data_IF_557114287140
#
_entry.id   IF_557114287140
#
_cell.length_a   1.000
_cell.length_b   1.000
_cell.length_c   1.000
_cell.angle_alpha   90.00
_cell.angle_beta   90.00
_cell.angle_gamma   90.00
#
_symmetry.space_group_name_H-M   'P 1'
#
loop_
_entity.id
_entity.type
_entity.pdbx_description
1 polymer ?
#
# COMPACT_ATOMS: atom_id res chain seq x y z
N UNK A 1 5.40 -62.61 28.25
CA UNK A 1 3.99 -63.15 28.03
C UNK A 1 3.49 -62.50 27.37
N UNK A 2 2.85 -62.63 25.89
CA UNK A 2 2.01 -61.36 24.91
C UNK A 2 2.30 -60.55 24.28
N UNK A 3 2.80 -60.28 23.17
CA UNK A 3 2.95 -59.21 22.03
C UNK A 3 0.91 -58.87 21.78
N UNK A 4 1.16 -57.47 21.04
CA UNK A 4 0.17 -57.42 20.48
C UNK A 4 0.80 -56.21 18.78
N UNK A 5 0.42 -56.68 17.78
CA UNK A 5 0.84 -55.98 16.43
C UNK A 5 0.07 -54.87 16.42
N UNK A 6 0.68 -53.93 15.56
CA UNK A 6 -0.30 -53.07 14.89
C UNK A 6 0.25 -53.02 13.15
N UNK A 7 -0.62 -53.18 12.67
CA UNK A 7 -0.25 -53.61 11.23
C UNK A 7 -0.66 -52.59 10.20
N UNK A 8 -0.10 -52.55 9.23
CA UNK A 8 0.15 -51.42 7.93
C UNK A 8 -0.81 -50.14 7.32
N UNK A 9 -0.38 -49.12 6.85
CA UNK A 9 -0.19 -48.68 5.26
C UNK A 9 -1.61 -47.68 4.67
N UNK A 10 -1.10 -47.04 4.06
CA UNK A 10 -1.80 -45.96 3.93
C UNK A 10 -2.97 -45.39 2.97
N UNK A 11 -3.36 -44.54 3.09
CA UNK A 11 -4.44 -43.96 1.96
C UNK A 11 -3.78 -42.85 1.33
N UNK A 12 -4.07 -43.01 -0.24
CA UNK A 12 -4.17 -42.00 -1.34
C UNK A 12 -5.50 -42.03 -2.02
N UNK A 13 -6.02 -40.88 -1.93
CA UNK A 13 -7.28 -40.84 -2.69
C UNK A 13 -7.30 -39.43 -3.69
N UNK A 14 -7.94 -39.80 -4.82
CA UNK A 14 -8.43 -38.42 -5.89
C UNK A 14 -9.45 -38.23 -5.77
N UNK A 15 -9.86 -36.72 -7.04
CA UNK A 15 -11.10 -36.21 -6.52
C UNK A 15 -11.49 -36.61 -7.60
N UNK A 16 -13.37 -37.15 -7.14
CA UNK A 16 -14.38 -37.13 -8.26
C UNK A 16 -15.42 -36.59 -8.47
N UNK A 17 -15.74 -36.40 -10.23
CA UNK A 17 -16.96 -35.21 -10.83
C UNK A 17 -18.18 -35.90 -10.29
N UNK A 18 -18.99 -35.00 -9.80
CA UNK A 18 -20.44 -35.62 -10.70
C UNK A 18 -21.88 -34.35 -11.11
N UNK A 19 -21.98 -34.72 -12.17
CA UNK A 19 -23.12 -33.65 -13.17
C UNK A 19 -24.35 -34.95 -13.28
N UNK A 20 -25.26 -34.42 -13.12
CA UNK A 20 -26.57 -34.96 -14.12
C UNK A 20 -27.68 -33.83 -12.35
N UNK A 21 -28.61 -33.47 -13.81
CA UNK A 21 -29.62 -33.70 -14.46
C UNK A 21 -30.91 -34.01 -13.95
N UNK A 22 -31.91 -33.51 -13.85
CA UNK A 22 -33.57 -33.93 -14.57
C UNK A 22 -34.40 -32.57 -13.76
N UNK A 23 -35.20 -32.19 -14.61
CA UNK A 23 -35.83 -33.00 -15.73
C UNK A 23 -37.53 -31.78 -15.99
N UNK A 24 -37.41 -31.65 -17.79
CA UNK A 24 -38.55 -31.16 -18.22
C UNK A 24 -39.88 -31.70 -18.11
N UNK A 25 -40.64 -31.29 -18.38
CA UNK A 25 -41.98 -31.94 -19.13
C UNK A 25 -42.45 -30.77 -20.20
N UNK A 26 -42.91 -31.03 -21.39
CA UNK A 26 -43.30 -30.46 -22.03
C UNK A 26 -44.84 -30.78 -22.32
N UNK A 27 -45.59 -30.22 -23.48
CA UNK A 27 -46.77 -30.33 -24.12
C UNK A 27 -48.01 -29.49 -24.33
N UNK A 28 -48.17 -29.49 -25.49
CA UNK A 28 -49.25 -29.29 -26.00
C UNK A 28 -49.63 -27.88 -26.33
N UNK A 29 -49.70 -27.57 -27.72
CA UNK A 29 -50.62 -26.11 -28.28
C UNK A 29 -51.71 -26.56 -28.14
N UNK A 30 -52.54 -25.02 -28.57
CA UNK A 30 -53.92 -24.75 -28.79
C UNK A 30 -54.02 -23.42 -29.56
N UNK A 31 -55.01 -23.99 -30.40
CA UNK A 31 -55.01 -22.93 -31.80
C UNK A 31 -55.89 -21.97 -31.47
N UNK A 32 -55.77 -20.39 -31.86
CA UNK A 32 -56.46 -19.48 -32.71
C UNK A 32 -58.16 -19.00 -32.63
N UNK A 33 -58.17 -18.01 -32.19
CA UNK A 33 -59.44 -17.09 -32.79
C UNK A 33 -58.94 -15.20 -32.45
N UNK A 34 -58.32 -15.39 -33.54
CA UNK A 34 -58.73 -13.29 -34.14
C UNK A 34 -59.37 -12.45 -32.94
N UNK A 35 -58.58 -11.46 -32.92
CA UNK A 35 -59.48 -9.88 -32.57
C UNK A 35 -57.88 -8.97 -32.31
N UNK A 36 -58.09 -8.04 -33.11
CA UNK A 36 -57.57 -6.96 -33.96
C UNK A 36 -57.08 -5.74 -32.86
N UNK A 37 -55.81 -5.55 -32.67
CA UNK A 37 -55.50 -4.17 -33.31
C UNK A 37 -54.35 -3.53 -33.16
N UNK A 38 -53.98 -3.10 -34.07
CA UNK A 38 -52.24 -2.10 -34.48
C UNK A 38 -52.04 -1.59 -33.53
N UNK A 39 -50.92 -1.43 -32.87
CA UNK A 39 -49.75 -0.47 -32.98
C UNK A 39 -48.61 -0.41 -33.90
N UNK A 40 -48.04 0.34 -34.17
CA UNK A 40 -47.51 0.92 -36.10
C UNK A 40 -46.20 1.13 -35.19
N UNK A 41 -45.13 0.30 -36.00
CA UNK A 41 -43.51 1.21 -35.76
C UNK A 41 -42.71 0.85 -35.22
N UNK A 42 -42.07 0.11 -35.39
CA UNK A 42 -40.11 0.43 -34.83
C UNK A 42 -39.96 -0.38 -36.16
N UNK A 43 -39.63 1.04 -37.11
CA UNK A 43 -38.28 1.10 -38.22
C UNK A 43 -37.08 0.38 -37.42
N UNK A 44 -36.52 -0.17 -38.05
CA UNK A 44 -35.18 -0.47 -37.91
C UNK A 44 -34.34 0.45 -39.18
N UNK A 45 -33.69 1.38 -38.18
CA UNK A 45 -33.11 2.58 -38.57
C UNK A 45 -31.49 2.14 -38.24
N UNK A 46 -30.97 1.12 -39.09
CA UNK A 46 -29.55 1.02 -38.86
C UNK A 46 -28.87 1.71 -39.40
N UNK A 47 -28.88 2.98 -38.81
CA UNK A 47 -27.46 4.25 -39.77
C UNK A 47 -26.67 3.24 -39.29
N UNK A 48 -25.32 3.19 -40.68
CA UNK A 48 -24.28 2.96 -40.97
C UNK A 48 -23.64 4.06 -39.43
N UNK A 49 -23.25 3.84 -38.77
CA UNK A 49 -22.04 4.17 -38.07
C UNK A 49 -20.70 3.65 -38.56
N UNK A 50 -19.99 3.70 -39.85
CA UNK A 50 -18.80 3.95 -39.84
C UNK A 50 -18.15 5.40 -39.89
N UNK A 51 -17.29 5.25 -38.63
CA UNK A 51 -16.05 6.24 -38.07
C UNK A 51 -16.38 6.91 -36.82
N UNK A 52 -16.67 5.83 -35.97
CA UNK A 52 -16.27 6.31 -34.58
C UNK A 52 -14.69 5.07 -34.51
N UNK A 53 -13.79 5.57 -35.14
CA UNK A 53 -12.78 5.37 -34.50
C UNK A 53 -12.71 5.32 -33.28
N UNK A 54 -12.39 3.83 -33.11
CA UNK A 54 -11.66 3.40 -31.21
C UNK A 54 -10.23 4.31 -30.93
N UNK A 55 -10.03 5.75 -31.19
CA UNK A 55 -9.07 5.87 -30.29
C UNK A 55 -8.92 5.30 -28.91
N UNK A 56 -8.03 4.48 -29.16
CA UNK A 56 -7.59 4.04 -28.23
C UNK A 56 -6.68 5.33 -27.41
N UNK A 57 -7.64 5.58 -26.19
CA UNK A 57 -7.45 6.89 -25.32
C UNK A 57 -6.04 5.54 -24.66
N UNK A 58 -5.02 6.66 -25.66
CA UNK A 58 -3.48 6.07 -24.93
C UNK A 58 -3.82 6.98 -23.35
N UNK A 59 -3.43 5.31 -22.92
CA UNK A 59 -3.13 5.84 -21.36
C UNK A 59 -1.93 6.68 -21.47
N UNK A 60 -2.31 8.02 -21.40
CA UNK A 60 -1.14 9.01 -21.43
C UNK A 60 -0.70 8.97 -19.75
N UNK A 61 0.39 8.13 -19.49
CA UNK A 61 1.05 7.99 -18.43
C UNK A 61 1.09 9.54 -17.59
N UNK A 62 0.49 10.00 -16.77
CA UNK A 62 0.96 10.92 -16.03
C UNK A 62 2.48 10.99 -15.55
N UNK A 63 3.73 11.61 -16.61
CA UNK A 63 4.94 11.79 -16.86
C UNK A 63 5.00 13.04 -16.27
N UNK A 64 4.34 13.57 -15.27
CA UNK A 64 4.58 14.69 -14.52
C UNK A 64 4.81 13.74 -13.08
N UNK A 65 4.14 13.14 -12.56
CA UNK A 65 4.53 12.13 -11.53
C UNK A 65 5.55 11.61 -11.34
N UNK A 66 7.30 12.00 -11.19
CA UNK A 66 8.30 11.44 -11.20
C UNK A 66 8.63 11.49 -9.27
N UNK A 67 8.83 10.09 -9.05
CA UNK A 67 9.41 10.38 -7.65
C UNK A 67 10.46 10.64 -7.45
N UNK A 68 10.97 11.52 -7.63
CA UNK A 68 12.25 12.54 -7.97
C UNK A 68 12.45 12.78 -6.17
N UNK A 69 13.82 12.70 -5.55
CA UNK A 69 14.26 13.63 -4.85
C UNK A 69 15.22 15.10 -4.89
N UNK A 70 15.11 15.25 -6.09
CA UNK A 70 15.67 16.09 -6.75
C UNK A 70 15.34 16.71 -8.24
N UNK A 71 14.77 17.68 -8.17
CA UNK A 71 14.85 18.17 -9.72
C UNK A 71 15.53 18.20 -10.75
N UNK A 72 14.73 18.37 -11.93
CA UNK A 72 16.46 18.90 -13.18
C UNK A 72 17.47 19.57 -12.71
N UNK A 73 16.49 20.92 -12.10
CA UNK A 73 17.56 22.05 -11.89
C UNK A 73 18.63 21.49 -10.45
N UNK A 74 18.25 20.29 -9.91
CA UNK A 74 18.77 19.88 -8.90
C UNK A 74 18.57 20.77 -7.59
N UNK A 75 17.06 21.36 -7.19
CA UNK A 75 16.47 21.83 -5.93
C UNK A 75 15.36 20.32 -5.04
N UNK A 76 15.44 20.46 -3.73
CA UNK A 76 15.17 18.91 -3.54
C UNK A 76 13.49 19.31 -3.15
N UNK A 77 12.94 17.77 -4.30
CA UNK A 77 11.52 17.83 -4.53
C UNK A 77 10.92 16.65 -3.10
N UNK A 78 9.96 16.78 -2.97
CA UNK A 78 9.03 16.00 -2.23
C UNK A 78 8.15 15.05 -3.43
N UNK A 79 8.63 14.03 -3.56
CA UNK A 79 7.47 12.74 -3.84
C UNK A 79 7.03 13.49 -5.08
N UNK A 80 5.82 13.41 -4.84
CA UNK A 80 4.60 13.89 -6.09
C UNK A 80 3.79 15.07 -5.51
N UNK A 81 4.54 15.79 -4.63
CA UNK A 81 3.84 17.37 -4.54
C UNK A 81 3.51 16.87 -2.89
N UNK A 82 3.61 18.57 -2.35
CA UNK A 82 3.02 18.79 -0.97
C UNK A 82 1.61 18.43 -0.89
N UNK A 83 0.87 19.00 -1.36
CA UNK A 83 -0.38 18.94 -1.76
C UNK A 83 -1.14 17.45 -1.82
N UNK A 84 -0.42 16.77 -2.45
CA UNK A 84 -0.54 15.35 -3.31
C UNK A 84 -0.58 14.46 -1.46
N UNK A 85 0.41 14.68 -0.95
CA UNK A 85 0.74 14.30 0.32
C UNK A 85 0.17 14.43 1.41
N UNK A 86 -0.49 15.74 1.68
CA UNK A 86 -1.22 15.97 2.70
C UNK A 86 -2.42 15.63 2.59
N UNK A 87 -3.40 15.37 1.46
CA UNK A 87 -4.58 15.24 1.00
C UNK A 87 -4.33 13.94 1.47
N UNK A 88 -3.38 12.98 1.31
CA UNK A 88 -3.66 11.55 2.12
C UNK A 88 -3.47 11.14 3.46
N UNK A 89 -2.72 11.94 4.28
CA UNK A 89 -2.73 12.34 5.57
C UNK A 89 -3.99 12.82 6.16
N UNK A 90 -4.83 13.78 5.56
CA UNK A 90 -6.10 14.07 5.79
C UNK A 90 -7.07 12.79 5.65
N UNK A 91 -6.68 12.26 4.66
CA UNK A 91 -7.75 10.93 4.43
C UNK A 91 -7.16 9.82 5.26
N UNK A 92 -6.29 9.20 6.06
CA UNK A 92 -5.68 8.23 6.53
C UNK A 92 -6.70 8.87 8.10
N UNK A 93 -6.07 10.15 8.94
CA UNK A 93 -6.27 10.75 9.29
C UNK A 93 -8.01 10.49 9.78
N UNK A 94 -9.11 11.20 9.04
CA UNK A 94 -10.25 10.89 8.46
C UNK A 94 -10.70 9.43 9.32
N UNK A 95 -10.28 8.36 8.76
CA UNK A 95 -10.24 6.87 8.74
C UNK A 95 -10.06 6.25 10.11
N UNK A 96 -8.77 6.81 10.88
CA UNK A 96 -8.51 6.43 12.00
C UNK A 96 -9.43 6.74 13.30
N UNK A 97 -9.85 8.27 13.24
CA UNK A 97 -10.82 8.75 14.33
C UNK A 97 -9.54 8.93 15.45
N UNK A 98 -9.68 8.76 16.60
CA UNK A 98 -8.98 9.42 17.71
C UNK A 98 -7.56 8.68 17.59
N UNK A 99 -7.45 8.12 17.34
CA UNK A 99 -6.21 6.95 17.01
C UNK A 99 -4.62 7.63 16.94
N UNK A 100 -3.94 7.21 17.38
CA UNK A 100 -2.41 7.16 17.19
C UNK A 100 -1.65 6.46 15.54
N UNK A 101 -1.34 6.92 14.98
CA UNK A 101 -1.06 6.24 14.09
C UNK A 101 0.64 6.46 14.14
N UNK A 102 1.57 5.56 13.90
CA UNK A 102 2.41 5.29 14.07
C UNK A 102 3.58 4.53 12.80
N UNK A 103 4.52 5.25 12.24
CA UNK A 103 4.68 4.14 10.86
C UNK A 103 6.87 4.46 10.95
N UNK A 104 7.33 3.29 10.98
CA UNK A 104 8.71 3.49 10.66
C UNK A 104 8.99 3.19 9.40
N UNK A 105 10.00 4.73 8.83
CA UNK A 105 10.61 4.33 7.65
C UNK A 105 11.99 3.07 7.60
N UNK A 106 12.26 3.31 6.43
CA UNK A 106 13.30 1.50 5.98
C UNK A 106 14.65 2.17 7.19
N UNK A 107 15.30 1.26 7.65
CA UNK A 107 16.95 1.47 7.92
C UNK A 107 17.48 1.96 7.47
N UNK A 108 18.61 2.34 7.44
CA UNK A 108 19.84 2.60 6.35
C UNK A 108 20.15 1.25 5.88
N UNK A 109 20.40 0.68 4.64
CA UNK A 109 21.14 -0.84 4.37
C UNK A 109 22.89 -0.66 4.17
N UNK A 110 23.28 -2.08 4.52
CA UNK A 110 24.37 -1.88 5.35
C UNK A 110 25.09 -2.18 4.39
N UNK A 111 24.93 -2.35 2.95
CA UNK A 111 26.05 -2.48 2.46
C UNK A 111 25.75 -1.26 0.99
N UNK A 112 26.50 -1.22 -0.33
CA UNK A 112 26.55 0.15 -1.07
C UNK A 112 25.41 -0.38 -2.09
N UNK A 113 24.12 -0.77 -1.56
CA UNK A 113 22.54 -0.76 -1.87
C UNK A 113 22.04 0.94 -1.95
N UNK A 114 21.84 1.32 -3.68
CA UNK A 114 20.65 2.41 -3.18
C UNK A 114 19.58 2.11 -2.55
N UNK A 115 19.25 3.15 -1.45
CA UNK A 115 18.23 2.97 -0.82
C UNK A 115 16.90 3.64 -1.53
N UNK A 116 15.78 3.00 -0.97
CA UNK A 116 14.86 2.49 -1.49
C UNK A 116 13.89 2.85 -0.45
N UNK A 117 12.92 3.68 0.41
CA UNK A 117 11.94 4.05 1.07
C UNK A 117 10.80 2.85 1.17
N UNK A 118 10.47 2.55 2.31
CA UNK A 118 9.11 1.72 2.19
C UNK A 118 7.88 2.86 1.50
N UNK A 119 7.07 2.22 0.88
CA UNK A 119 5.94 2.65 -0.40
C UNK A 119 4.90 3.49 0.32
N UNK A 120 4.66 2.32 1.45
CA UNK A 120 3.46 3.42 2.39
C UNK A 120 3.66 4.64 3.06
N UNK A 121 5.04 4.81 3.50
CA UNK A 121 5.95 5.40 4.14
C UNK A 121 5.87 7.06 3.04
N UNK A 122 7.13 6.66 1.91
CA UNK A 122 7.09 7.47 0.99
C UNK A 122 5.54 7.76 0.52
N UNK A 123 4.63 6.97 0.49
CA UNK A 123 3.30 7.76 -0.31
C UNK A 123 2.47 8.36 0.54
N UNK A 124 2.69 8.63 1.99
CA UNK A 124 2.30 9.18 3.02
C UNK A 124 2.99 10.43 3.08
N UNK A 125 4.43 10.55 2.70
CA UNK A 125 5.45 11.69 3.61
C UNK A 125 5.97 12.42 1.93
N UNK A 126 6.43 11.54 1.40
CA UNK A 126 7.29 12.00 0.02
C UNK A 126 8.63 11.83 0.39
N UNK A 127 8.88 11.58 1.62
CA UNK A 127 10.64 11.52 2.00
C UNK A 127 11.11 10.03 1.61
N UNK A 128 12.39 10.69 1.58
CA UNK A 128 13.45 9.19 0.89
C UNK A 128 14.70 8.65 1.82
N UNK A 129 14.49 9.63 3.12
CA UNK A 129 15.67 9.89 4.20
C UNK A 129 15.36 8.50 4.62
N UNK A 130 16.60 7.49 4.63
CA UNK A 130 16.44 6.58 5.67
C UNK A 130 16.38 6.60 7.47
N UNK A 131 15.87 5.37 8.24
CA UNK A 131 15.62 6.07 9.32
C UNK A 131 15.11 6.94 10.11
N UNK A 132 13.69 7.15 9.25
CA UNK A 132 12.80 8.18 9.87
C UNK A 132 11.62 7.40 9.79
N UNK A 133 10.56 8.33 10.74
CA UNK A 133 9.28 8.04 11.31
C UNK A 133 8.07 8.99 11.54
N UNK A 134 6.83 8.69 10.60
CA UNK A 134 6.07 9.54 10.78
C UNK A 134 4.81 9.06 12.28
N UNK A 135 4.19 10.04 12.81
CA UNK A 135 3.27 9.57 13.89
C UNK A 135 2.18 10.89 13.35
N UNK A 136 0.90 10.52 13.50
CA UNK A 136 -0.07 11.53 13.47
C UNK A 136 -1.19 11.03 14.66
N UNK A 137 -1.22 12.33 15.33
CA UNK A 137 -2.25 12.14 16.61
C UNK A 137 -3.33 12.27 16.42
N UNK A 138 -4.33 11.38 15.95
CA UNK A 138 -5.95 11.64 15.20
C UNK A 138 -6.69 13.06 16.69
N UNK A 139 -6.12 13.13 17.65
CA UNK A 139 -7.20 13.85 18.81
C UNK A 139 -6.50 15.27 18.61
N UNK A 140 -5.00 15.38 18.55
CA UNK A 140 -4.82 16.96 18.39
C UNK A 140 -4.85 17.40 16.72
N UNK A 141 -5.03 16.42 15.54
CA UNK A 141 -4.36 16.52 14.60
C UNK A 141 -3.19 16.90 14.14
N UNK A 142 -2.59 16.64 15.06
CA UNK A 142 -0.56 16.68 15.03
C UNK A 142 -0.45 15.39 13.87
N UNK A 143 0.54 16.11 12.78
CA UNK A 143 1.80 15.45 12.07
C UNK A 143 3.27 15.23 12.36
N UNK A 144 3.73 14.33 12.48
CA UNK A 144 5.34 14.56 13.21
C UNK A 144 6.37 13.63 12.51
N UNK A 145 6.85 14.41 11.68
CA UNK A 145 7.60 13.67 10.55
C UNK A 145 9.04 13.40 11.79
N UNK A 146 9.38 12.52 11.74
CA UNK A 146 10.70 12.36 12.27
C UNK A 146 11.78 12.10 11.73
N UNK A 147 13.31 13.04 11.72
CA UNK A 147 14.35 12.62 10.73
C UNK A 147 15.52 12.41 11.43
N UNK A 148 16.41 11.64 11.10
CA UNK A 148 17.80 11.96 11.54
C UNK A 148 18.64 13.28 11.41
N UNK A 149 19.59 13.39 12.46
CA UNK A 149 20.42 14.38 12.21
C UNK A 149 21.68 14.31 11.19
N UNK A 150 21.66 15.49 11.18
CA UNK A 150 23.34 15.52 10.00
C UNK A 150 24.26 14.97 10.72
N UNK A 151 24.74 13.83 9.48
CA UNK A 151 26.20 13.21 9.32
C UNK A 151 26.58 13.19 8.28
N UNK A 152 27.99 14.47 8.44
CA UNK A 152 28.50 14.68 7.31
C UNK A 152 29.38 13.58 6.93
N UNK A 153 29.96 12.96 8.12
CA UNK A 153 30.88 11.49 7.74
C UNK A 153 30.12 10.58 6.82
N UNK A 154 29.24 9.99 7.11
CA UNK A 154 27.95 9.58 6.35
C UNK A 154 27.74 10.13 5.18
N UNK A 155 26.97 11.20 4.94
CA UNK A 155 26.83 11.97 3.59
C UNK A 155 27.52 11.70 2.58
N UNK A 156 28.92 11.76 3.12
CA UNK A 156 30.34 11.88 2.15
C UNK A 156 30.20 10.31 1.55
N UNK A 157 30.03 9.00 1.75
CA UNK A 157 29.65 8.21 1.36
C UNK A 157 28.35 7.80 0.92
N UNK A 158 27.27 8.19 1.11
CA UNK A 158 25.91 7.70 1.02
C UNK A 158 24.92 8.69 0.50
N UNK A 159 25.87 10.05 0.08
CA UNK A 159 25.45 10.97 -0.76
C UNK A 159 24.10 11.41 0.81
N UNK A 160 23.56 12.76 0.03
CA UNK A 160 22.96 13.45 0.82
C UNK A 160 21.39 12.72 1.58
N UNK A 161 21.43 12.42 2.72
CA UNK A 161 20.02 12.42 3.37
C UNK A 161 19.53 13.43 3.89
N UNK A 162 17.91 13.20 4.20
CA UNK A 162 17.56 14.47 4.61
C UNK A 162 17.64 14.42 6.19
N UNK A 163 17.61 15.29 6.74
CA UNK A 163 18.21 15.74 8.23
C UNK A 163 17.21 16.68 8.84
N UNK A 164 17.22 16.59 10.22
CA UNK A 164 16.55 17.60 10.42
C UNK A 164 16.73 19.19 10.88
N UNK A 165 17.78 19.47 10.18
CA UNK A 165 18.97 20.42 10.03
C UNK A 165 18.67 21.02 8.68
N UNK A 166 18.23 20.37 8.00
CA UNK A 166 17.47 20.88 6.38
C UNK A 166 16.18 21.87 6.67
N UNK A 167 16.41 23.11 6.82
CA UNK A 167 15.22 23.95 6.74
C UNK A 167 14.73 24.29 5.73
N UNK A 168 14.55 23.47 4.03
CA UNK A 168 13.77 23.23 3.47
C UNK A 168 13.16 22.29 3.43
N UNK A 169 13.09 21.31 4.35
CA UNK A 169 11.93 20.06 4.65
C UNK A 169 10.60 20.45 4.82
N UNK A 170 10.70 21.56 5.84
CA UNK A 170 9.16 21.59 6.22
C UNK A 170 8.33 22.42 5.50
N UNK A 171 9.27 23.08 5.04
CA UNK A 171 8.31 23.78 3.09
C UNK A 171 7.99 22.84 2.32
N UNK A 172 8.59 22.10 2.12
CA UNK A 172 8.46 21.08 0.60
C UNK A 172 7.38 19.99 1.20
N UNK A 173 7.64 19.30 2.46
CA UNK A 173 6.80 18.17 2.77
C UNK A 173 5.48 18.65 4.04
N UNK A 174 5.61 20.10 3.72
CA UNK A 174 4.21 20.51 4.90
C UNK A 174 4.02 19.68 5.82
N UNK A 175 4.86 19.07 6.67
CA UNK A 175 4.75 19.21 8.36
C UNK A 175 5.16 19.96 9.04
N UNK A 176 3.98 20.63 10.16
CA UNK A 176 4.41 21.71 10.79
C UNK A 176 5.62 21.26 11.77
N UNK A 177 5.65 19.87 12.21
CA UNK A 177 6.65 19.22 13.32
C UNK A 177 7.48 18.81 12.63
N UNK A 178 8.78 18.57 12.34
CA UNK A 178 9.98 18.03 11.99
C UNK A 178 10.59 17.99 12.99
N UNK A 179 10.72 16.67 13.22
CA UNK A 179 11.49 16.30 15.06
C UNK A 179 12.92 15.44 14.61
N UNK A 180 13.67 15.26 15.65
CA UNK A 180 15.07 14.31 15.17
C UNK A 180 14.40 12.54 16.25
N UNK A 181 14.91 11.93 15.60
CA UNK A 181 14.52 10.26 15.43
C UNK A 181 14.84 10.27 16.86
N UNK A 182 15.78 10.57 17.49
CA UNK A 182 16.27 10.64 18.91
C UNK A 182 15.12 10.73 20.03
N UNK A 183 14.33 11.68 19.73
CA UNK A 183 13.39 12.14 20.38
C UNK A 183 11.61 11.25 20.26
N UNK A 184 12.01 10.58 19.05
CA UNK A 184 10.71 9.98 19.11
C UNK A 184 10.00 8.98 20.50
N UNK A 185 10.94 8.42 20.83
CA UNK A 185 10.70 7.33 22.15
C UNK A 185 10.23 8.25 23.00
N UNK A 186 10.62 9.29 23.85
CA UNK A 186 10.14 10.30 24.75
C UNK A 186 8.75 10.84 24.37
N UNK A 187 8.38 10.78 22.93
CA UNK A 187 7.54 11.64 22.65
C UNK A 187 6.54 10.57 22.22
N UNK A 188 7.00 9.77 22.49
CA UNK A 188 5.92 7.85 21.95
C UNK A 188 5.44 8.01 23.70
N UNK A 189 6.09 8.17 24.66
CA UNK A 189 5.97 7.93 25.83
C UNK A 189 5.18 9.25 26.41
N UNK A 190 4.58 10.15 25.81
CA UNK A 190 3.88 11.41 26.41
C UNK A 190 2.61 11.00 25.63
N UNK A 191 2.93 11.04 24.53
CA UNK A 191 1.09 10.44 23.63
C UNK A 191 0.76 9.33 24.00
N UNK A 192 1.62 8.26 24.81
CA UNK A 192 1.13 6.89 25.05
C UNK A 192 0.30 6.77 26.54
N UNK A 193 0.34 7.91 27.51
CA UNK A 193 0.13 7.67 28.43
C UNK A 193 -1.59 7.66 29.01
N UNK A 194 -2.22 8.00 28.01
CA UNK A 194 -3.54 7.60 27.57
C UNK A 194 -4.09 6.39 27.47
N UNK A 195 -3.20 5.37 27.26
CA UNK A 195 -3.28 4.57 26.23
C UNK A 195 -4.30 4.45 24.90
N UNK A 196 -4.27 5.70 24.03
CA UNK A 196 -5.05 5.72 22.77
C UNK A 196 -4.91 4.34 22.18
N UNK A 197 -5.52 4.24 21.06
CA UNK A 197 -5.66 2.99 19.93
C UNK A 197 -4.60 3.51 19.10
N UNK A 198 -3.48 2.35 19.30
CA UNK A 198 -2.16 2.82 18.82
C UNK A 198 -2.74 1.93 17.05
N UNK A 199 -2.47 2.00 15.90
CA UNK A 199 -2.38 2.48 14.29
C UNK A 199 -0.62 2.13 14.24
N UNK A 200 0.14 0.81 13.93
CA UNK A 200 0.93 0.36 13.31
C UNK A 200 0.45 0.09 11.91
N UNK A 201 1.73 0.07 10.94
CA UNK A 201 1.75 -0.77 9.64
C UNK A 201 2.57 -2.07 10.03
N UNK A 202 1.03 -3.28 9.87
CA UNK A 202 1.71 -4.73 10.55
C UNK A 202 2.71 -5.36 9.66
N UNK A 203 2.80 -4.45 8.12
CA UNK A 203 3.53 -5.45 7.10
C UNK A 203 4.55 -3.98 6.16
N UNK A 204 5.72 -3.49 6.75
CA UNK A 204 6.36 -2.59 5.90
C UNK A 204 6.44 -3.57 4.91
N UNK A 205 6.54 -2.72 3.91
CA UNK A 205 6.97 -3.24 2.11
C UNK A 205 8.61 -2.76 2.79
N UNK A 206 9.59 -3.86 3.45
CA UNK A 206 11.01 -3.89 3.02
C UNK A 206 10.87 -4.71 2.03
N UNK A 207 11.38 -4.27 0.95
CA UNK A 207 12.67 -5.17 -0.21
C UNK A 207 13.45 -5.56 0.20
N UNK A 208 13.42 -6.80 0.53
CA UNK A 208 14.48 -7.70 0.90
C UNK A 208 15.92 -7.22 -0.10
N UNK A 209 16.12 -6.15 0.28
CA UNK A 209 17.22 -6.18 0.03
C UNK A 209 18.60 -7.00 0.53
N UNK A 210 19.04 -7.89 0.40
CA UNK A 210 20.19 -8.87 0.43
C UNK A 210 20.86 -8.91 2.05
N UNK A 211 19.58 -9.80 3.07
CA UNK A 211 20.23 -10.44 4.27
C UNK A 211 19.35 -10.91 5.15
N UNK A 212 18.17 -11.99 3.99
CA UNK A 212 17.44 -12.45 4.35
C UNK A 212 18.25 -13.33 5.76
N UNK A 213 18.75 -13.41 6.63
CA UNK A 213 19.44 -14.49 8.25
C UNK A 213 18.83 -15.68 7.41
N UNK A 214 19.87 -16.63 7.20
CA UNK A 214 19.19 -17.89 6.63
C UNK A 214 18.97 -18.94 7.67
N UNK A 215 19.42 -18.12 8.82
CA UNK A 215 18.76 -18.74 10.64
C UNK A 215 17.19 -18.77 10.72
N UNK A 216 16.38 -17.85 9.55
CA UNK A 216 15.29 -16.99 10.31
C UNK A 216 13.97 -18.84 9.90
N UNK A 217 14.42 -19.57 9.18
CA UNK A 217 13.33 -20.42 8.44
C UNK A 217 13.60 -21.60 9.46
N UNK A 218 15.35 -22.01 10.16
CA UNK A 218 15.89 -22.51 10.60
C UNK A 218 15.55 -22.95 12.59
N UNK A 219 15.41 -21.11 13.13
CA UNK A 219 14.72 -20.73 14.23
C UNK A 219 13.21 -21.24 14.27
N UNK A 220 12.67 -20.87 13.59
CA UNK A 220 11.17 -21.51 13.21
C UNK A 220 10.81 -22.83 13.53
N UNK A 221 11.64 -23.76 12.18
CA UNK A 221 11.57 -24.99 12.90
C UNK A 221 11.78 -25.76 14.20
N UNK A 222 12.73 -25.02 15.28
CA UNK A 222 13.07 -25.53 16.65
C UNK A 222 12.17 -24.85 17.53
N UNK A 223 11.14 -24.02 16.64
CA UNK A 223 10.15 -23.35 17.41
C UNK A 223 8.56 -24.10 18.14
N UNK A 224 8.77 -25.30 17.23
CA UNK A 224 7.56 -26.49 17.39
C UNK A 224 8.38 -27.49 18.05
#
# INVERSE_FOLDING_TARGET
MKERNLDQSPMFFKPATHRSQDGRPGGLARTLRRGVTWCVGWLVVWTSLEGASRESAAWESPSELRAATRSESGEPVCGLGKEFHAGRRAALRETMGEGVFIMRGLAQPRDYQRFYQDKNFWYLTGVASPNAALVIDGRSGNETLYLPRHNGFQEQWDGEVWDVDDAWVPELTGFEQVRPIDELDADLQELLVDKPKVLIVKTPWIGLAGGNDMAWPHVRARAE
#
